data_IF_140340593226
#
_entry.id   IF_140340593226
#
_cell.length_a   1.000
_cell.length_b   1.000
_cell.length_c   1.000
_cell.angle_alpha   90.00
_cell.angle_beta   90.00
_cell.angle_gamma   90.00
#
_symmetry.space_group_name_H-M   'P 1'
#
loop_
_entity.id
_entity.type
_entity.pdbx_description
1 polymer ?
#
# COMPACT_ATOMS: atom_id res chain seq x y z
N UNK A 1 -0.33 8.04 -3.53
CA UNK A 1 -1.83 7.94 -2.27
C UNK A 1 -2.74 7.33 -2.78
N UNK A 2 -3.55 6.94 -1.93
CA UNK A 2 -4.31 5.80 -1.67
C UNK A 2 -5.39 6.61 -2.46
N UNK A 3 -6.25 5.71 -3.32
CA UNK A 3 -7.49 6.39 -4.41
C UNK A 3 -8.50 7.02 -3.32
N UNK A 4 -8.39 6.49 -2.30
CA UNK A 4 -10.16 6.08 -1.16
C UNK A 4 -10.06 7.16 -0.53
N UNK A 5 -8.60 7.77 -0.07
CA UNK A 5 -8.62 9.12 1.28
C UNK A 5 -9.28 10.52 0.43
N UNK A 6 -9.64 10.51 -0.48
CA UNK A 6 -10.14 11.86 -1.22
C UNK A 6 -11.84 11.64 -1.30
N UNK A 7 -11.87 10.28 -1.31
CA UNK A 7 -13.71 9.55 -1.87
C UNK A 7 -13.85 9.98 -0.69
N UNK A 8 -13.26 9.71 0.56
CA UNK A 8 -14.21 9.61 1.75
C UNK A 8 -14.07 10.78 2.50
N UNK A 9 -13.00 11.97 2.09
CA UNK A 9 -12.97 13.12 2.47
C UNK A 9 -14.15 14.14 1.61
N UNK A 10 -14.71 13.72 0.60
CA UNK A 10 -16.04 14.20 -0.26
C UNK A 10 -17.13 13.30 0.36
N UNK A 11 -17.00 12.27 1.00
CA UNK A 11 -18.07 11.60 1.57
C UNK A 11 -18.73 12.15 2.81
N UNK A 12 -17.84 12.81 3.63
CA UNK A 12 -18.03 13.31 4.61
C UNK A 12 -17.48 15.19 5.21
N UNK A 13 -17.73 15.07 2.99
CA UNK A 13 -17.86 16.92 3.16
C UNK A 13 -16.25 17.64 4.03
N UNK A 14 -15.06 16.83 4.22
CA UNK A 14 -14.52 17.26 4.98
C UNK A 14 -13.27 18.00 3.56
N UNK A 15 -12.50 18.87 3.82
CA UNK A 15 -11.32 19.80 3.04
C UNK A 15 -10.21 19.16 3.65
N UNK A 16 -9.59 18.70 2.29
CA UNK A 16 -8.04 17.98 2.42
C UNK A 16 -7.32 18.85 1.92
N UNK A 17 -5.99 18.60 2.48
CA UNK A 17 -4.67 19.49 1.47
C UNK A 17 -4.04 18.66 1.07
N UNK A 18 -3.90 18.38 -0.25
CA UNK A 18 -2.88 16.93 -1.08
C UNK A 18 -1.66 17.28 -0.74
N UNK A 19 -0.47 17.13 -0.05
CA UNK A 19 0.95 17.16 -0.22
C UNK A 19 1.30 16.28 -1.21
N UNK A 20 2.15 16.70 -2.54
CA UNK A 20 2.57 16.02 -3.73
C UNK A 20 3.85 15.23 -3.05
N UNK A 21 3.78 13.59 -3.21
CA UNK A 21 4.80 13.46 -3.02
C UNK A 21 6.28 13.62 -4.23
N UNK A 22 7.62 14.00 -3.16
CA UNK A 22 8.88 14.12 -4.63
C UNK A 22 8.98 13.74 -5.31
N UNK A 23 9.96 13.66 -6.79
CA UNK A 23 10.10 13.33 -7.24
C UNK A 23 10.32 11.79 -7.80
N UNK A 24 10.97 10.99 -6.57
CA UNK A 24 11.70 9.73 -6.59
C UNK A 24 10.44 9.53 -5.88
N UNK A 25 8.89 9.71 -5.59
CA UNK A 25 7.77 9.08 -4.86
C UNK A 25 7.80 8.89 -3.52
N UNK A 26 9.25 9.76 -2.54
CA UNK A 26 8.97 9.79 -1.12
C UNK A 26 7.86 10.38 -0.22
N UNK A 27 7.74 10.73 0.10
CA UNK A 27 6.94 11.59 1.21
C UNK A 27 8.07 12.65 1.92
N UNK A 28 7.26 14.02 1.66
CA UNK A 28 8.20 15.10 2.10
C UNK A 28 7.94 15.19 3.41
N UNK A 29 8.45 14.73 4.59
CA UNK A 29 8.21 14.90 5.90
C UNK A 29 8.06 15.90 6.15
N UNK A 30 8.86 16.98 6.30
CA UNK A 30 8.58 18.58 6.82
C UNK A 30 7.99 18.85 6.53
N UNK A 31 7.07 18.57 5.16
CA UNK A 31 5.81 19.67 4.72
C UNK A 31 4.66 18.52 5.21
N UNK A 32 4.86 18.15 5.83
CA UNK A 32 3.80 16.99 6.19
C UNK A 32 3.24 17.98 7.99
N UNK A 33 3.75 18.85 8.33
CA UNK A 33 4.04 19.38 9.89
C UNK A 33 2.82 21.05 9.56
N UNK A 34 1.87 21.33 9.10
CA UNK A 34 1.23 21.92 8.79
C UNK A 34 0.19 21.78 9.81
N UNK A 35 -0.61 23.50 10.46
CA UNK A 35 -1.56 23.27 11.02
C UNK A 35 -3.06 22.64 10.13
N UNK A 36 -3.55 21.50 10.75
CA UNK A 36 -4.96 20.82 10.32
C UNK A 36 -5.41 19.89 11.24
N UNK A 37 -6.92 19.57 10.74
CA UNK A 37 -7.52 18.49 11.22
C UNK A 37 -6.78 17.00 11.67
N UNK A 38 -5.95 16.76 11.13
CA UNK A 38 -4.89 15.40 10.67
C UNK A 38 -4.51 15.12 9.35
N UNK A 39 -3.27 14.33 10.03
CA UNK A 39 -2.22 13.73 8.74
C UNK A 39 -2.76 12.16 8.52
N UNK A 40 -2.49 11.66 7.13
CA UNK A 40 -3.07 10.36 6.84
C UNK A 40 -1.83 10.21 5.60
N UNK A 41 -1.26 8.87 5.55
CA UNK A 41 -0.58 8.39 4.77
C UNK A 41 -0.51 6.64 4.74
N UNK A 42 -0.61 6.46 3.68
CA UNK A 42 0.07 4.98 3.39
C UNK A 42 1.30 4.92 3.57
N UNK A 43 1.78 3.85 4.23
CA UNK A 43 3.06 3.37 4.47
C UNK A 43 3.35 1.46 4.27
N UNK A 44 3.76 0.97 3.43
CA UNK A 44 4.41 1.50 2.19
C UNK A 44 3.36 2.22 1.43
N UNK A 45 3.80 3.41 0.86
CA UNK A 45 2.11 4.19 -0.37
C UNK A 45 1.67 3.05 -1.87
N UNK A 46 0.90 3.49 -1.37
CA UNK A 46 0.23 2.80 -2.98
C UNK A 46 -0.34 3.89 -3.91
N UNK A 47 0.63 4.06 -5.14
CA UNK A 47 0.82 2.95 -6.03
C UNK A 47 2.38 2.35 -6.15
N UNK A 48 3.01 3.27 -5.22
CA UNK A 48 4.08 2.81 -5.48
C UNK A 48 5.44 1.91 -4.81
N UNK A 49 4.65 1.80 -3.71
CA UNK A 49 5.29 0.81 -2.92
C UNK A 49 6.53 1.11 -2.21
N UNK A 50 6.56 2.41 -2.02
CA UNK A 50 7.81 2.81 -1.57
C UNK A 50 7.53 3.20 -0.58
N UNK A 51 8.43 2.77 1.21
CA UNK A 51 8.15 2.66 2.17
C UNK A 51 9.28 3.76 3.31
N UNK A 52 8.46 4.44 4.17
CA UNK A 52 9.59 5.07 5.32
C UNK A 52 9.90 4.59 6.28
N UNK A 53 10.91 4.79 7.03
CA UNK A 53 11.87 4.50 7.63
C UNK A 53 11.35 5.15 9.05
N UNK A 54 10.61 4.31 10.27
CA UNK A 54 10.44 4.36 11.37
C UNK A 54 11.03 6.02 12.04
N UNK A 55 12.30 6.18 11.87
CA UNK A 55 12.49 7.80 11.97
C UNK A 55 12.37 8.76 11.53
N UNK A 56 11.46 8.47 9.94
CA UNK A 56 10.79 9.57 9.31
C UNK A 56 9.48 10.09 9.70
N UNK A 57 9.00 8.50 9.98
CA UNK A 57 7.45 8.59 10.68
C UNK A 57 7.47 8.97 12.16
N UNK A 58 8.66 9.43 12.90
CA UNK A 58 8.81 9.81 14.25
C UNK A 58 8.81 11.32 14.21
N UNK A 59 9.71 12.14 13.02
CA UNK A 59 9.64 12.99 12.83
C UNK A 59 8.17 14.01 12.33
N UNK A 60 7.07 12.82 11.73
CA UNK A 60 6.19 13.21 10.98
C UNK A 60 5.06 13.54 12.26
N UNK A 61 5.55 12.62 13.40
CA UNK A 61 4.42 12.76 14.18
C UNK A 61 4.59 13.70 15.46
N UNK A 62 6.19 13.99 15.68
CA UNK A 62 6.55 14.93 16.37
C UNK A 62 6.75 16.56 15.77
N UNK A 63 6.59 16.76 14.49
CA UNK A 63 5.82 17.82 14.23
C UNK A 63 4.05 18.01 13.72
N UNK A 64 3.71 16.85 14.06
CA UNK A 64 2.08 17.09 14.38
C UNK A 64 1.84 16.74 15.88
N UNK A 65 2.03 17.07 16.61
CA UNK A 65 1.63 16.92 18.32
C UNK A 65 0.49 17.66 18.30
N UNK A 66 -0.78 16.81 18.51
CA UNK A 66 -2.06 17.37 19.45
C UNK A 66 -2.78 17.17 17.78
N UNK A 67 -1.98 16.58 17.18
CA UNK A 67 -3.14 16.19 16.05
C UNK A 67 -2.48 14.55 15.74
N UNK A 68 -4.07 14.35 15.32
CA UNK A 68 -3.56 12.45 14.69
C UNK A 68 -3.15 12.47 13.19
N UNK A 69 -1.88 11.41 13.55
CA UNK A 69 -1.63 11.04 12.29
C UNK A 69 -1.70 9.59 12.44
N UNK A 70 -2.22 9.15 10.84
CA UNK A 70 -2.88 8.11 10.86
C UNK A 70 -1.45 7.04 9.67
N UNK A 71 -1.26 6.05 9.87
CA UNK A 71 -0.24 5.52 9.36
C UNK A 71 -1.28 4.21 8.18
N UNK A 72 -1.32 4.18 7.57
CA UNK A 72 -2.19 3.16 6.79
C UNK A 72 -0.80 1.84 6.02
N UNK A 73 -1.11 0.96 7.10
CA UNK A 73 0.09 -0.16 7.23
C UNK A 73 -0.98 -1.43 6.26
N UNK A 74 -1.45 -1.17 5.46
CA UNK A 74 -2.01 -1.74 4.57
C UNK A 74 -1.17 -3.39 3.79
N UNK A 75 -0.05 -3.03 3.41
CA UNK A 75 1.14 -3.81 2.80
C UNK A 75 2.52 -4.15 3.72
N UNK A 76 2.37 -3.20 4.71
CA UNK A 76 3.20 -3.66 6.19
C UNK A 76 4.03 -4.82 6.12
N UNK A 77 3.14 -5.83 5.81
CA UNK A 77 3.86 -7.11 5.73
C UNK A 77 4.73 -7.99 4.77
N UNK A 78 4.94 -6.61 4.24
CA UNK A 78 5.82 -7.45 2.64
C UNK A 78 7.02 -7.02 2.76
N UNK A 79 7.82 -6.79 3.70
CA UNK A 79 9.15 -6.19 4.56
C UNK A 79 9.43 -5.00 4.74
N UNK A 80 8.27 -4.00 5.09
CA UNK A 80 8.28 -2.84 5.85
C UNK A 80 8.45 -3.18 7.29
N UNK A 81 8.83 -2.27 8.57
CA UNK A 81 9.18 -2.02 9.71
C UNK A 81 7.61 -0.54 10.24
N UNK A 82 6.64 -1.61 11.06
CA UNK A 82 5.50 -1.13 11.59
C UNK A 82 5.78 -0.32 12.48
N UNK A 83 4.98 0.96 12.48
CA UNK A 83 4.83 2.11 12.96
C UNK A 83 4.35 1.88 14.64
N UNK A 84 3.83 0.19 14.91
CA UNK A 84 3.27 0.24 16.35
C UNK A 84 3.96 0.12 17.26
N UNK A 85 5.23 0.08 17.09
CA UNK A 85 6.20 0.00 18.03
C UNK A 85 6.03 1.53 18.78
N UNK A 86 5.66 2.28 17.76
CA UNK A 86 6.05 3.90 18.44
C UNK A 86 4.45 4.09 18.93
N UNK A 87 3.54 3.60 18.82
CA UNK A 87 2.42 3.95 19.40
C UNK A 87 2.58 4.40 21.38
N UNK A 88 3.36 3.82 21.62
CA UNK A 88 3.88 3.77 22.83
C UNK A 88 4.39 5.54 23.70
N UNK A 89 5.21 5.67 22.67
CA UNK A 89 5.90 6.80 22.64
C UNK A 89 4.87 8.47 21.78
N UNK A 90 4.06 7.74 21.36
CA UNK A 90 3.16 8.80 20.33
C UNK A 90 1.81 8.76 20.42
N UNK A 91 0.87 9.19 21.60
CA UNK A 91 -0.76 8.82 21.81
C UNK A 91 -1.10 9.69 20.22
N UNK A 92 -0.79 10.67 19.54
CA UNK A 92 -1.34 10.82 17.95
C UNK A 92 -1.01 9.91 17.18
N UNK A 93 -0.65 8.95 17.50
CA UNK A 93 -0.80 7.30 16.17
C UNK A 93 -1.59 7.11 16.97
N UNK A 94 -2.43 6.72 14.71
CA UNK A 94 -2.72 5.80 14.66
C UNK A 94 -2.44 5.04 13.35
N UNK A 95 -2.49 3.88 13.91
CA UNK A 95 -1.80 2.63 12.90
C UNK A 95 -2.92 1.78 12.10
N UNK A 96 -3.06 1.77 11.27
CA UNK A 96 -3.93 0.53 10.09
C UNK A 96 -3.60 -0.17 9.40
N UNK A 97 -4.20 -1.55 9.66
CA UNK A 97 -3.86 -2.77 9.12
C UNK A 97 -4.90 -3.29 8.41
N UNK A 98 -4.77 -4.38 7.49
CA UNK A 98 -5.87 -5.21 7.39
C UNK A 98 -5.68 -6.79 7.21
N UNK A 99 -6.86 -7.70 7.07
CA UNK A 99 -6.15 -8.76 6.37
C UNK A 99 -6.17 -9.45 5.22
N UNK A 100 -6.45 -8.47 4.08
CA UNK A 100 -7.32 -8.37 2.83
C UNK A 100 -6.10 -8.66 2.23
N UNK A 101 -4.58 -8.70 2.19
CA UNK A 101 -3.44 -8.59 2.09
C UNK A 101 -3.06 -9.66 2.03
N UNK A 102 -1.97 -9.58 2.92
CA UNK A 102 -0.93 -10.47 3.54
C UNK A 102 -1.61 -11.73 4.09
N UNK A 103 -2.99 -11.51 4.70
CA UNK A 103 -3.19 -12.60 5.16
C UNK A 103 -4.40 -13.35 4.33
N UNK A 104 -4.67 -13.02 2.90
CA UNK A 104 -5.24 -13.57 1.79
C UNK A 104 -6.89 -13.57 2.20
N UNK A 105 -7.21 -12.96 3.14
CA UNK A 105 -8.56 -12.59 3.12
C UNK A 105 -9.45 -11.47 2.75
N UNK A 106 -9.33 -11.00 1.01
CA UNK A 106 -9.61 -9.58 0.90
C UNK A 106 -11.20 -9.67 0.78
N UNK A 107 -11.50 -11.15 0.48
CA UNK A 107 -13.66 -11.37 0.43
C UNK A 107 -13.66 -11.15 1.92
N UNK A 108 -13.10 -10.90 3.42
CA UNK A 108 -13.51 -10.95 4.25
C UNK A 108 -14.26 -9.82 5.14
N UNK A 109 -13.16 -8.61 3.97
CA UNK A 109 -13.57 -7.35 4.94
C UNK A 109 -13.05 -7.12 6.31
N UNK A 110 -12.20 -7.67 6.79
CA UNK A 110 -11.61 -7.50 7.79
C UNK A 110 -10.60 -6.61 8.16
N UNK A 111 -10.20 -5.31 8.76
CA UNK A 111 -9.44 -4.11 8.92
C UNK A 111 -9.24 -3.74 10.58
N UNK A 112 -8.18 -3.23 11.36
CA UNK A 112 -8.06 -3.07 12.26
C UNK A 112 -7.61 -1.84 12.44
N UNK A 113 -7.43 -1.41 14.23
CA UNK A 113 -6.92 0.10 13.90
C UNK A 113 -6.04 -0.06 15.49
N UNK A 114 -4.66 0.22 15.75
CA UNK A 114 -4.31 0.58 16.93
C UNK A 114 -3.55 1.52 17.30
N UNK A 115 -3.50 1.78 18.36
CA UNK A 115 -3.46 3.52 18.67
C UNK A 115 -3.81 3.23 20.38
N UNK A 116 -3.45 4.76 20.46
CA UNK A 116 -3.45 4.93 22.21
C UNK A 116 -4.98 4.74 22.51
N UNK A 117 -5.59 4.75 23.85
CA UNK A 117 -6.93 4.10 23.90
C UNK A 117 -7.79 5.35 24.16
N UNK A 118 -7.17 6.75 24.03
CA UNK A 118 -8.36 7.37 23.61
C UNK A 118 -9.17 7.51 22.00
N UNK A 119 -7.86 7.59 21.40
CA UNK A 119 -8.12 7.03 19.85
C UNK A 119 -9.21 6.06 19.61
N UNK A 120 -8.82 4.86 20.21
CA UNK A 120 -9.38 3.86 19.99
C UNK A 120 -11.10 4.49 20.64
N UNK A 121 -11.26 4.78 21.47
CA UNK A 121 -12.52 5.40 22.25
C UNK A 121 -12.96 6.22 21.31
N UNK A 122 -12.34 7.01 20.45
CA UNK A 122 -13.17 7.81 19.74
C UNK A 122 -13.15 7.17 18.40
N UNK A 123 -13.02 6.18 17.78
CA UNK A 123 -13.19 5.47 16.92
C UNK A 123 -14.50 4.51 17.53
N UNK A 124 -14.62 3.92 18.69
CA UNK A 124 -15.67 2.97 18.91
C UNK A 124 -16.66 4.46 19.36
N UNK A 125 -16.90 5.21 19.43
CA UNK A 125 -18.14 6.52 19.94
C UNK A 125 -18.60 6.59 18.47
N UNK A 126 -17.40 6.47 17.76
CA UNK A 126 -18.30 6.62 15.75
C UNK A 126 -18.83 5.61 15.41
N UNK A 127 -18.21 4.38 15.62
CA UNK A 127 -18.44 3.17 15.22
C UNK A 127 -19.75 2.54 15.62
N UNK A 128 -20.06 2.65 16.97
CA UNK A 128 -21.43 2.69 17.34
C UNK A 128 -22.65 3.45 17.41
N UNK A 129 -22.27 4.84 16.74
CA UNK A 129 -23.04 5.28 16.51
C UNK A 129 -23.93 5.20 15.21
N UNK A 130 -23.22 4.44 13.74
CA UNK A 130 -23.31 4.01 13.03
C UNK A 130 -23.65 3.13 13.04
N UNK A 131 -23.32 1.28 13.45
CA UNK A 131 -22.93 0.06 13.46
C UNK A 131 -22.18 -0.82 14.55
N UNK A 132 -23.00 -0.96 15.37
CA UNK A 132 -21.88 -1.75 17.04
C UNK A 132 -21.77 -2.88 16.56
N UNK A 133 -22.31 -3.50 15.35
CA UNK A 133 -21.53 -5.03 14.82
C UNK A 133 -20.96 -4.73 13.12
N UNK A 134 -20.32 -4.11 12.87
CA UNK A 134 -19.62 -3.88 11.60
C UNK A 134 -18.59 -5.53 10.86
N UNK A 135 -19.15 -6.35 11.93
CA UNK A 135 -18.15 -7.55 10.81
C UNK A 135 -19.10 -8.90 11.96
N UNK A 136 -19.37 -9.81 10.75
CA UNK A 136 -20.00 -10.64 11.20
C UNK A 136 -19.56 -12.37 11.54
N UNK A 137 -20.21 -13.20 11.96
CA UNK A 137 -19.46 -14.06 13.07
C UNK A 137 -18.22 -15.04 12.25
N UNK A 138 -18.52 -15.55 10.72
CA UNK A 138 -17.45 -16.07 9.77
C UNK A 138 -16.50 -15.20 9.68
N UNK A 139 -16.51 -13.57 9.38
CA UNK A 139 -15.33 -13.00 9.31
C UNK A 139 -14.58 -12.89 10.59
N UNK A 140 -15.19 -12.98 11.73
CA UNK A 140 -14.38 -12.66 13.08
C UNK A 140 -13.55 -14.07 13.43
N UNK A 141 -14.31 -15.39 12.86
CA UNK A 141 -13.32 -16.90 12.76
C UNK A 141 -12.42 -16.83 12.20
N UNK A 142 -12.61 -16.52 10.71
CA UNK A 142 -11.44 -16.21 9.50
C UNK A 142 -10.78 -15.33 9.43
N UNK A 143 -10.64 -14.21 10.58
CA UNK A 143 -10.03 -13.43 11.08
C UNK A 143 -9.35 -14.01 12.32
N UNK A 144 -9.66 -14.61 13.09
CA UNK A 144 -8.74 -15.23 14.17
C UNK A 144 -8.14 -16.61 13.99
N UNK A 145 -8.59 -17.07 12.82
CA UNK A 145 -7.58 -18.14 12.40
C UNK A 145 -6.72 -17.93 11.79
N UNK A 146 -6.66 -16.88 11.25
CA UNK A 146 -5.41 -16.05 10.06
C UNK A 146 -4.71 -15.83 10.91
N UNK A 147 -4.70 -15.14 12.35
CA UNK A 147 -4.26 -14.05 12.80
C UNK A 147 -3.25 -15.28 13.69
N UNK A 148 -3.93 -16.38 14.39
CA UNK A 148 -3.10 -17.57 15.06
C UNK A 148 -2.33 -18.56 13.83
N UNK A 149 -2.52 -18.23 12.90
CA UNK A 149 -1.86 -19.01 11.89
C UNK A 149 -0.35 -18.31 11.41
N UNK A 150 0.67 -17.86 11.93
CA UNK A 150 1.67 -17.22 11.83
C UNK A 150 2.58 -18.09 10.84
N UNK A 151 2.49 -19.35 10.67
CA UNK A 151 3.43 -20.53 9.88
C UNK A 151 3.04 -19.82 8.21
N UNK A 152 1.74 -20.04 8.00
CA UNK A 152 1.27 -19.72 6.73
C UNK A 152 1.89 -18.34 6.21
N UNK A 153 1.26 -17.25 7.10
CA UNK A 153 1.66 -16.26 7.19
C UNK A 153 2.84 -15.85 6.52
N UNK A 154 3.90 -16.38 7.78
CA UNK A 154 5.39 -16.05 6.87
C UNK A 154 5.64 -16.82 5.67
N UNK A 155 5.62 -17.94 5.47
CA UNK A 155 5.49 -19.13 4.14
C UNK A 155 4.86 -17.72 3.27
N UNK A 156 3.46 -17.21 3.23
CA UNK A 156 3.19 -16.77 2.22
C UNK A 156 3.60 -15.39 1.78
N UNK A 157 3.77 -14.19 2.82
CA UNK A 157 4.67 -13.41 2.77
C UNK A 157 6.09 -13.46 2.16
N UNK A 158 6.81 -14.69 2.56
CA UNK A 158 8.18 -14.72 2.24
C UNK A 158 8.27 -15.26 0.66
N UNK A 159 6.99 -16.11 0.49
CA UNK A 159 7.13 -16.45 -1.19
C UNK A 159 6.98 -14.94 -1.92
N UNK A 160 6.20 -14.46 -1.54
CA UNK A 160 5.56 -12.94 -2.44
C UNK A 160 6.97 -12.07 -2.39
N UNK A 161 7.64 -11.82 -1.27
CA UNK A 161 8.97 -11.11 -1.12
C UNK A 161 9.86 -11.82 -2.05
N UNK A 162 10.06 -13.67 -2.27
CA UNK A 162 11.05 -13.85 -2.81
C UNK A 162 11.00 -13.88 -4.64
N UNK A 163 9.51 -13.66 -4.98
CA UNK A 163 8.68 -13.75 -5.96
C UNK A 163 9.11 -11.90 -6.66
N UNK A 164 8.51 -11.22 -5.68
CA UNK A 164 9.17 -9.37 -5.54
C UNK A 164 10.34 -9.30 -6.51
N UNK A 165 11.18 -9.97 -5.40
CA UNK A 165 12.46 -9.53 -5.68
C UNK A 165 13.35 -10.11 -6.84
N UNK A 166 12.76 -11.04 -7.29
CA UNK A 166 13.45 -12.00 -8.36
C UNK A 166 12.58 -11.05 -9.75
N UNK A 167 11.62 -10.89 -9.60
CA UNK A 167 10.95 -10.16 -11.18
C UNK A 167 10.93 -8.70 -10.60
N UNK A 168 11.69 -7.97 -9.75
CA UNK A 168 12.50 -6.48 -10.00
C UNK A 168 13.55 -6.76 -10.52
N UNK A 169 15.25 -7.79 -10.35
CA UNK A 169 15.92 -7.99 -10.94
C UNK A 169 15.50 -8.07 -12.74
N UNK A 170 15.14 -9.21 -12.87
CA UNK A 170 14.63 -9.38 -14.48
C UNK A 170 13.66 -8.35 -15.32
N UNK A 171 13.16 -7.42 -14.45
CA UNK A 171 12.95 -6.26 -15.72
C UNK A 171 14.23 -5.31 -15.24
N UNK A 172 14.45 -4.41 -14.28
CA UNK A 172 15.93 -4.00 -14.19
C UNK A 172 16.80 -4.47 -15.09
N UNK A 173 17.40 -5.68 -15.53
CA UNK A 173 18.10 -5.95 -16.46
C UNK A 173 17.34 -5.74 -18.23
N UNK A 174 15.87 -5.50 -18.30
CA UNK A 174 15.25 -5.25 -19.20
C UNK A 174 15.02 -4.04 -19.71
N UNK A 175 15.48 -3.00 -18.78
CA UNK A 175 15.90 -1.79 -18.80
C UNK A 175 14.49 -1.03 -18.52
N UNK A 176 13.57 -1.42 -17.30
CA UNK A 176 13.09 -1.09 -16.53
C UNK A 176 13.31 0.05 -15.41
N UNK A 177 13.17 1.36 -15.29
CA UNK A 177 13.00 1.85 -13.62
C UNK A 177 11.78 1.04 -12.63
N UNK A 178 12.54 0.22 -11.84
CA UNK A 178 11.89 -0.18 -10.63
C UNK A 178 11.53 0.69 -9.10
N UNK A 179 10.93 1.41 -9.00
CA UNK A 179 10.70 1.96 -7.68
C UNK A 179 10.29 0.67 -6.37
N UNK A 180 11.69 0.67 -5.53
CA UNK A 180 11.59 0.18 -4.36
C UNK A 180 10.78 -0.04 -3.74
N UNK A 181 10.31 -1.12 -3.56
CA UNK A 181 8.85 -1.95 -3.00
C UNK A 181 9.11 -2.75 -2.05
N UNK A 182 8.32 -2.38 -0.68
CA UNK A 182 7.84 -3.05 0.49
C UNK A 182 6.46 -3.58 0.63
N UNK A 183 6.03 -3.97 -0.67
CA UNK A 183 4.91 -3.63 -0.65
C UNK A 183 4.19 -4.92 -1.77
N UNK A 184 3.40 -5.91 -1.68
CA UNK A 184 2.88 -7.06 -2.74
C UNK A 184 2.68 -7.00 -3.95
N UNK A 185 3.14 -5.98 -4.56
CA UNK A 185 3.62 -4.96 -5.46
C UNK A 185 4.99 -4.26 -5.94
N UNK A 186 4.86 -3.98 -7.72
CA UNK A 186 6.07 -3.26 -8.07
C UNK A 186 5.48 -1.93 -8.64
N UNK A 187 5.60 -0.95 -8.94
CA UNK A 187 6.22 -0.10 -9.72
C UNK A 187 6.98 0.50 -10.84
N UNK A 188 6.60 0.52 -12.01
CA UNK A 188 7.47 0.02 -13.14
C UNK A 188 7.48 1.10 -14.41
N UNK A 189 8.33 1.72 -15.10
CA UNK A 189 8.19 2.62 -15.61
C UNK A 189 9.63 1.98 -16.81
N UNK A 190 9.45 2.00 -18.21
CA UNK A 190 10.49 1.94 -19.19
C UNK A 190 10.61 2.99 -20.21
N UNK A 191 11.87 3.50 -20.49
CA UNK A 191 11.95 4.79 -20.66
C UNK A 191 11.88 5.38 -21.82
N UNK A 192 11.83 3.90 -22.96
CA UNK A 192 11.41 3.83 -24.46
C UNK A 192 10.17 3.24 -24.72
N UNK A 193 9.35 2.85 -23.71
CA UNK A 193 8.03 2.00 -24.28
C UNK A 193 6.91 3.06 -23.27
N UNK A 194 5.90 3.41 -24.12
CA UNK A 194 4.69 3.98 -23.56
C UNK A 194 3.91 3.08 -22.77
N UNK A 195 3.46 3.50 -21.65
CA UNK A 195 3.22 2.65 -20.57
C UNK A 195 1.86 2.24 -20.94
N UNK A 196 0.65 3.03 -21.80
CA UNK A 196 -0.51 2.87 -22.18
C UNK A 196 -0.38 1.81 -23.23
N UNK A 197 0.05 1.87 -23.88
CA UNK A 197 0.48 0.83 -25.29
C UNK A 197 1.04 -0.52 -24.40
N UNK A 198 1.81 -0.61 -23.39
CA UNK A 198 2.79 -2.01 -22.90
C UNK A 198 0.80 -2.79 -21.59
N UNK A 199 0.35 -1.58 -20.88
CA UNK A 199 -1.01 -1.98 -20.62
C UNK A 199 -2.04 -2.73 -21.67
N UNK A 200 -2.21 -1.69 -22.66
CA UNK A 200 -3.18 -2.32 -23.84
C UNK A 200 -2.54 -3.58 -24.45
N UNK A 201 -1.53 -4.50 -24.58
CA UNK A 201 -1.10 -5.15 -25.32
C UNK A 201 -0.94 -6.20 -24.34
N UNK A 202 -0.69 -6.19 -23.14
CA UNK A 202 -0.01 -7.24 -21.62
C UNK A 202 -1.91 -7.68 -21.76
N UNK A 203 -2.58 -7.11 -21.93
CA UNK A 203 -4.41 -6.86 -21.42
C UNK A 203 -4.75 -7.90 -22.84
N UNK A 204 -4.28 -7.25 -23.91
CA UNK A 204 -4.88 -8.16 -24.94
C UNK A 204 -4.54 -9.52 -24.72
N UNK A 205 -3.23 -9.69 -24.27
CA UNK A 205 -2.49 -11.06 -23.93
C UNK A 205 -2.88 -12.29 -22.85
N UNK A 206 -4.23 -11.47 -22.18
CA UNK A 206 -4.69 -12.13 -21.20
C UNK A 206 -3.84 -11.83 -19.77
N UNK A 207 -3.12 -10.82 -19.98
CA UNK A 207 -2.50 -10.41 -18.64
C UNK A 207 -2.84 -8.75 -18.18
N UNK A 208 -3.57 -8.68 -16.79
CA UNK A 208 -4.19 -7.35 -16.37
C UNK A 208 -3.18 -6.90 -15.35
N UNK A 209 -2.42 -6.33 -15.54
CA UNK A 209 -1.75 -4.82 -14.71
C UNK A 209 -2.81 -3.34 -14.49
N UNK A 210 -2.45 -2.82 -13.80
CA UNK A 210 -2.92 -1.51 -13.29
C UNK A 210 -2.23 -0.96 -13.99
N UNK A 211 -2.58 0.49 -14.50
CA UNK A 211 -2.50 1.65 -15.52
C UNK A 211 -3.03 2.73 -14.95
N UNK A 212 -2.14 3.80 -14.44
CA UNK A 212 -2.60 5.35 -13.82
C UNK A 212 -2.88 6.22 -14.96
N UNK A 213 -3.70 6.82 -15.58
CA UNK A 213 -3.78 7.66 -16.68
C UNK A 213 -4.05 8.89 -15.98
N UNK A 214 -2.93 9.59 -15.00
CA UNK A 214 -2.48 10.39 -14.23
C UNK A 214 -1.66 11.29 -14.17
N UNK A 215 -1.25 12.59 -14.13
CA UNK A 215 -0.15 13.26 -14.17
C UNK A 215 1.25 12.83 -13.31
N UNK A 216 2.29 12.87 -13.70
CA UNK A 216 3.26 12.08 -12.76
C UNK A 216 3.55 10.55 -12.61
N UNK A 217 2.28 10.18 -13.06
CA UNK A 217 2.45 7.96 -13.12
C UNK A 217 1.50 7.66 -14.63
N UNK A 218 1.80 8.09 -15.79
CA UNK A 218 1.09 8.25 -16.90
C UNK A 218 2.12 7.32 -17.83
N UNK A 219 3.28 7.33 -17.16
CA UNK A 219 4.22 6.39 -17.62
C UNK A 219 4.63 5.15 -16.93
N UNK A 220 4.04 5.04 -15.87
CA UNK A 220 4.04 3.64 -14.78
C UNK A 220 2.95 2.67 -14.92
N UNK A 221 3.42 1.68 -15.10
CA UNK A 221 2.47 0.41 -14.31
C UNK A 221 2.79 -0.32 -13.10
N UNK A 222 1.76 -0.51 -12.30
CA UNK A 222 1.33 -1.30 -10.96
C UNK A 222 1.31 -2.82 -11.23
N UNK A 223 1.94 -3.67 -11.19
CA UNK A 223 2.52 -5.05 -11.60
C UNK A 223 1.88 -5.61 -9.99
N UNK A 224 0.73 -6.38 -9.66
CA UNK A 224 0.65 -7.26 -8.48
C UNK A 224 1.69 -8.54 -8.79
N UNK A 225 2.21 -8.78 -7.20
CA UNK A 225 3.00 -10.32 -7.36
C UNK A 225 2.36 -11.03 -6.92
N UNK A 226 1.94 -12.18 -8.30
CA UNK A 226 1.23 -13.43 -8.26
C UNK A 226 1.86 -14.37 -7.90
N UNK A 227 1.59 -15.53 -8.19
CA UNK A 227 2.51 -16.80 -8.09
C UNK A 227 4.06 -16.88 -8.87
N UNK A 228 4.67 -17.66 -8.92
CA UNK A 228 5.73 -17.45 -9.60
C UNK A 228 5.61 -17.82 -11.52
N UNK A 229 4.49 -18.56 -11.04
CA UNK A 229 4.02 -18.98 -12.63
C UNK A 229 3.59 -17.52 -13.15
N UNK A 230 2.39 -16.81 -12.58
CA UNK A 230 1.85 -16.12 -13.24
C UNK A 230 2.76 -14.79 -13.54
N UNK A 231 3.60 -14.57 -12.39
CA UNK A 231 4.70 -13.20 -13.43
C UNK A 231 5.77 -13.76 -14.52
N UNK A 232 6.31 -15.29 -14.17
CA UNK A 232 6.78 -15.82 -15.52
C UNK A 232 5.93 -15.79 -16.52
N UNK A 233 4.87 -15.87 -16.72
CA UNK A 233 3.67 -15.52 -17.81
C UNK A 233 3.86 -14.05 -18.39
N UNK A 234 3.86 -13.43 -16.74
CA UNK A 234 3.72 -11.51 -17.10
C UNK A 234 5.00 -11.46 -17.92
N UNK A 235 6.62 -11.67 -17.37
CA UNK A 235 7.84 -11.59 -18.19
C UNK A 235 7.99 -12.13 -19.61
N UNK A 236 7.65 -13.40 -19.64
CA UNK A 236 7.61 -13.98 -21.37
C UNK A 236 6.44 -13.24 -21.86
N UNK A 237 5.46 -12.93 -22.01
CA UNK A 237 4.61 -11.41 -22.43
C UNK A 237 5.42 -10.45 -22.76
N UNK A 238 6.03 -9.69 -21.53
CA UNK A 238 6.58 -8.57 -21.81
C UNK A 238 7.46 -8.63 -22.52
N UNK A 239 8.29 -9.58 -22.46
CA UNK A 239 9.81 -9.73 -23.45
C UNK A 239 9.63 -9.58 -25.17
N UNK A 240 8.08 -10.37 -25.15
CA UNK A 240 7.76 -10.70 -26.33
C UNK A 240 7.00 -9.27 -26.68
N UNK A 241 6.54 -8.06 -26.13
CA UNK A 241 6.42 -6.86 -27.14
C UNK A 241 7.49 -5.91 -26.94
N UNK A 242 8.76 -6.18 -26.22
CA UNK A 242 9.66 -5.14 -26.18
C UNK A 242 10.69 -5.60 -27.41
N UNK A 243 10.98 -6.86 -27.33
CA UNK A 243 11.84 -7.30 -28.38
C UNK A 243 10.90 -7.81 -29.92
N UNK A 244 10.16 -7.88 -29.70
CA UNK A 244 9.23 -8.16 -31.27
C UNK A 244 9.02 -7.34 -32.45
N UNK A 245 10.43 -6.44 -32.59
CA UNK A 245 10.93 -5.48 -33.35
C UNK A 245 12.29 -5.33 -33.92
N UNK A 246 12.88 -6.33 -33.79
CA UNK A 246 14.36 -7.01 -34.37
C UNK A 246 14.30 -7.97 -35.36
#
# INVERSE_FOLDING_TARGET
>A
TYSFYPVYCNLFELDYHLVPLEEDFSIPVEKMFEKNGGVIFPNPNAPTGKSLELDAIRKILAGNEGQVVIVDEAYIDFGGESAVSLIKDFPNLLVIQTLSKSRSLAGLRVGFALGNEELIEGLNRVKNSFNSYPLDRIAQVGATAAIEDEEYFRQTTDQVIRTRERIISILENNGFNVIPSKANFIFIHHPEKDAAELYATLKKQGVLVRYFNKPRINQYLRVSIGTDEEMDIFINKLDGILFSGN
#
